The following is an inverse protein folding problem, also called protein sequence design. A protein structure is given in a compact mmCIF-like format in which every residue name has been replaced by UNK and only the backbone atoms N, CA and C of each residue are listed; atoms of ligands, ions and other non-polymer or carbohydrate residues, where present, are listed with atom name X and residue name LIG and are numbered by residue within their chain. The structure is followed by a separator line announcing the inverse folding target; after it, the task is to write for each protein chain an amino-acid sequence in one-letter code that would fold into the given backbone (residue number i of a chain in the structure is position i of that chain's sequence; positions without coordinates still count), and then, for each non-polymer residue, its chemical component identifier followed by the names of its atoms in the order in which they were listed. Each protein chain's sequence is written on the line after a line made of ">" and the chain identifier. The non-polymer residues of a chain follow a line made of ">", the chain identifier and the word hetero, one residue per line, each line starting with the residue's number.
data_IF_990740197768
#
_entry.id   IF_990740197768
#
_cell.length_a   1.000
_cell.length_b   1.000
_cell.length_c   1.000
_cell.angle_alpha   90.00
_cell.angle_beta   90.00
_cell.angle_gamma   90.00
#
_symmetry.space_group_name_H-M   'P 1'
#
loop_
_entity.id
_entity.type
_entity.pdbx_description
1 polymer ?
#
# COMPACT_ATOMS: atom_id res chain seq x y z
N UNK A 1 -29.10 15.24 16.71
CA UNK A 1 -28.34 14.07 16.27
C UNK A 1 -27.71 13.91 14.97
N UNK A 2 -26.92 14.60 15.06
CA UNK A 2 -26.34 14.41 13.50
C UNK A 2 -26.56 13.10 13.04
N UNK A 3 -27.58 13.10 11.33
CA UNK A 3 -27.28 12.40 10.21
C UNK A 3 -26.52 12.40 9.93
N UNK A 4 -25.09 11.69 10.22
CA UNK A 4 -24.21 12.18 9.16
C UNK A 4 -24.43 11.06 8.06
N UNK A 5 -24.35 11.72 7.29
CA UNK A 5 -24.64 11.19 5.48
C UNK A 5 -23.86 10.04 5.24
N UNK A 6 -24.71 9.02 4.73
CA UNK A 6 -23.70 7.82 4.47
C UNK A 6 -22.51 8.09 3.50
N UNK A 7 -22.96 9.24 2.56
CA UNK A 7 -21.54 9.49 1.41
C UNK A 7 -20.57 10.13 2.38
N UNK A 8 -20.47 10.89 3.09
CA UNK A 8 -19.81 11.81 4.19
C UNK A 8 -18.77 10.72 4.77
N UNK A 9 -19.05 9.76 5.81
CA UNK A 9 -18.66 8.85 6.14
C UNK A 9 -17.79 7.83 5.32
N UNK A 10 -18.13 7.75 3.64
CA UNK A 10 -17.66 7.14 2.83
C UNK A 10 -16.82 7.61 2.17
N UNK A 11 -16.75 8.57 2.18
CA UNK A 11 -15.73 9.62 1.79
C UNK A 11 -14.70 10.01 3.06
N UNK A 12 -14.91 10.19 4.16
CA UNK A 12 -14.09 9.92 5.42
C UNK A 12 -12.92 8.73 5.39
N UNK A 13 -13.80 7.59 5.27
CA UNK A 13 -12.87 6.62 5.06
C UNK A 13 -12.08 6.16 3.92
N UNK A 14 -12.67 6.68 2.75
CA UNK A 14 -11.72 6.85 1.26
C UNK A 14 -10.07 7.94 1.46
N UNK A 15 -10.47 8.59 2.47
CA UNK A 15 -9.43 9.81 2.45
C UNK A 15 -8.41 9.11 3.50
N UNK A 16 -9.35 8.35 4.47
CA UNK A 16 -8.49 7.55 5.45
C UNK A 16 -6.98 5.99 4.97
N UNK A 17 -7.95 5.73 3.86
CA UNK A 17 -7.71 4.61 3.01
C UNK A 17 -6.10 5.56 2.40
N UNK A 18 -6.21 6.36 1.62
CA UNK A 18 -5.80 7.11 0.71
C UNK A 18 -4.01 7.47 1.72
N UNK A 19 -4.63 8.20 2.89
CA UNK A 19 -3.20 8.57 3.53
C UNK A 19 -2.80 7.14 3.86
N UNK A 20 -3.26 5.80 4.64
CA UNK A 20 -2.84 4.42 4.90
C UNK A 20 -1.68 4.23 3.87
N UNK A 21 -2.55 4.17 2.58
CA UNK A 21 -1.85 3.61 1.06
C UNK A 21 -0.25 4.40 0.97
N UNK A 22 -0.57 5.34 1.45
CA UNK A 22 0.70 6.99 1.07
C UNK A 22 1.55 6.53 1.99
N UNK A 23 1.41 6.72 3.38
CA UNK A 23 2.29 5.88 5.02
C UNK A 23 3.15 4.73 4.38
N UNK A 24 2.30 3.75 4.23
CA UNK A 24 2.66 2.35 3.40
C UNK A 24 3.26 2.51 2.40
N UNK A 25 3.92 3.40 1.19
CA UNK A 25 4.25 3.72 0.41
C UNK A 25 5.36 4.18 0.62
N UNK A 26 5.21 4.91 1.76
CA UNK A 26 6.60 5.97 2.11
C UNK A 26 7.85 4.88 3.36
N UNK A 27 6.95 4.04 4.21
CA UNK A 27 7.97 3.09 4.44
C UNK A 27 8.52 2.04 3.48
N UNK A 28 7.69 1.80 2.17
CA UNK A 28 8.61 0.65 1.43
C UNK A 28 9.47 1.17 0.91
N UNK A 29 9.08 2.16 0.51
CA UNK A 29 10.18 3.44 0.21
C UNK A 29 11.83 3.43 0.99
N UNK A 30 11.08 3.77 2.49
CA UNK A 30 12.39 3.49 3.26
C UNK A 30 13.37 2.65 3.57
N UNK A 31 12.51 1.04 3.88
CA UNK A 31 12.75 -0.23 3.52
C UNK A 31 13.77 -0.39 2.68
N UNK A 32 13.53 -0.44 1.38
CA UNK A 32 14.41 -0.13 0.10
C UNK A 32 15.50 0.38 0.25
N UNK A 33 15.44 1.71 0.72
CA UNK A 33 17.15 2.73 0.84
C UNK A 33 17.53 1.72 1.76
N UNK A 34 17.15 1.19 2.70
CA UNK A 34 17.60 0.83 3.68
C UNK A 34 18.00 -0.76 3.11
N UNK A 35 17.50 -1.37 2.37
CA UNK A 35 18.15 -2.56 2.23
C UNK A 35 19.69 -2.35 0.76
N UNK A 36 19.10 -1.37 0.13
CA UNK A 36 20.35 -0.50 -0.93
C UNK A 36 21.89 0.19 -0.05
N UNK A 37 21.67 0.32 1.13
CA UNK A 37 22.74 1.06 1.89
C UNK A 37 23.44 -0.41 2.41
N UNK A 38 22.59 -1.74 3.10
CA UNK A 38 22.83 -3.30 3.11
C UNK A 38 24.11 -3.29 2.00
N UNK A 39 23.06 -3.42 1.07
CA UNK A 39 23.64 -3.74 -0.34
C UNK A 39 25.35 -3.15 -0.65
N UNK A 40 25.12 -1.83 -0.68
CA UNK A 40 26.84 -1.46 -0.68
C UNK A 40 27.77 -1.37 0.05
N UNK A 41 27.33 -1.75 1.60
CA UNK A 41 28.01 -2.34 2.96
C UNK A 41 28.86 -3.51 2.05
N UNK A 42 29.54 -3.80 1.80
CA UNK A 42 30.24 -5.16 1.27
C UNK A 42 29.53 -6.90 1.57
N UNK A 43 27.82 -6.90 1.97
CA UNK A 43 27.59 -7.48 2.80
C UNK A 43 27.79 -9.14 1.79
N UNK A 44 27.88 -10.05 2.85
CA UNK A 44 28.03 -11.39 2.43
C UNK A 44 26.79 -12.51 1.59
N UNK A 45 27.45 -13.05 0.21
CA UNK A 45 26.68 -13.72 -0.12
C UNK A 45 25.10 -14.07 -0.03
N UNK A 46 25.41 -14.57 1.09
CA UNK A 46 24.02 -15.00 2.24
C UNK A 46 23.07 -13.76 2.34
N UNK A 47 23.56 -12.58 2.88
CA UNK A 47 23.03 -11.35 2.78
C UNK A 47 22.32 -10.85 1.64
N UNK A 48 23.54 -11.00 0.56
CA UNK A 48 22.43 -10.38 -0.72
C UNK A 48 21.67 -10.80 -1.57
N UNK A 49 21.53 -12.58 -1.27
CA UNK A 49 20.65 -13.27 -1.92
C UNK A 49 18.81 -12.55 -0.73
N UNK A 50 19.51 -12.73 0.51
CA UNK A 50 18.28 -12.25 1.36
C UNK A 50 17.51 -10.57 0.61
N UNK A 51 18.37 -9.59 0.27
CA UNK A 51 18.40 -8.61 -0.38
C UNK A 51 17.55 -8.48 -0.96
N UNK A 52 18.31 -9.16 -2.27
CA UNK A 52 17.28 -9.70 -3.67
C UNK A 52 15.79 -10.35 -3.25
N UNK A 53 15.71 -10.88 -2.52
CA UNK A 53 14.39 -11.35 -2.12
C UNK A 53 13.61 -10.78 -1.51
N UNK A 54 13.81 -9.58 -1.00
CA UNK A 54 13.54 -8.44 -0.16
C UNK A 54 12.80 -7.58 -1.05
N UNK A 55 13.91 -6.98 -2.00
CA UNK A 55 13.25 -6.06 -3.30
C UNK A 55 12.60 -6.39 -4.31
N UNK A 56 12.40 -7.42 -4.67
CA UNK A 56 11.14 -8.21 -5.33
C UNK A 56 10.49 -8.02 -4.77
N UNK A 57 9.72 -8.55 -3.39
CA UNK A 57 8.56 -8.12 -2.69
C UNK A 57 8.69 -6.99 -1.88
N UNK A 58 9.11 -6.05 -2.21
CA UNK A 58 8.92 -4.81 -1.69
C UNK A 58 8.58 -3.89 -3.18
N UNK A 59 9.15 -4.48 -4.46
CA UNK A 59 8.36 -3.31 -5.29
C UNK A 59 6.98 -4.10 -5.40
N UNK A 60 6.82 -5.51 -5.27
CA UNK A 60 5.80 -6.23 -5.72
C UNK A 60 4.71 -5.36 -4.43
N UNK A 61 4.90 -5.12 -3.53
CA UNK A 61 4.22 -4.10 -2.33
C UNK A 61 3.85 -2.91 -3.05
N UNK A 62 4.71 -2.32 -3.62
CA UNK A 62 4.75 -1.24 -4.04
C UNK A 62 3.70 -1.10 -5.44
N UNK A 63 3.73 -1.60 -6.14
CA UNK A 63 2.74 -1.88 -7.43
C UNK A 63 1.60 -2.05 -6.79
N UNK A 64 1.13 -2.65 -5.73
CA UNK A 64 -0.28 -3.37 -4.72
C UNK A 64 -0.46 -1.67 -4.64
N UNK A 65 0.21 -1.00 -4.07
CA UNK A 65 0.17 0.07 -2.63
C UNK A 65 -0.42 1.39 -4.11
N UNK A 66 0.16 1.37 -5.44
CA UNK A 66 -0.06 2.51 -6.16
C UNK A 66 -1.24 1.85 -7.19
N UNK A 67 -1.63 0.72 -7.05
CA UNK A 67 -3.06 -0.13 -7.90
C UNK A 67 -3.94 0.54 -6.68
N UNK A 68 -3.82 0.18 -5.39
CA UNK A 68 -4.71 0.64 -4.52
C UNK A 68 -4.94 2.13 -4.63
N UNK A 69 -4.28 2.97 -4.94
CA UNK A 69 -4.06 4.26 -4.83
C UNK A 69 -4.58 4.81 -6.01
N UNK A 70 -4.68 4.19 -7.05
CA UNK A 70 -5.55 4.52 -8.03
C UNK A 70 -7.16 4.36 -7.92
N UNK A 71 -7.17 3.08 -7.36
CA UNK A 71 -9.03 2.42 -7.05
C UNK A 71 -9.65 3.54 -6.44
N UNK A 72 -8.69 3.75 -4.92
CA UNK A 72 -9.30 4.75 -4.21
C UNK A 72 -9.84 5.98 -4.41
N UNK A 73 -8.97 6.35 -5.57
CA UNK A 73 -9.33 7.54 -6.40
C UNK A 73 -10.35 7.95 -7.49
N UNK A 74 -10.32 6.81 -8.02
CA UNK A 74 -11.59 6.16 -8.70
C UNK A 74 -13.40 6.53 -7.85
N UNK A 75 -12.76 5.26 -6.93
CA UNK A 75 -13.66 5.32 -5.51
C UNK A 75 -14.04 6.95 -5.25
N UNK A 76 -13.36 7.62 -4.87
CA UNK A 76 -13.86 8.88 -4.59
C UNK A 76 -14.32 9.57 -5.51
N UNK A 77 -13.70 10.02 -6.80
CA UNK A 77 -14.41 10.60 -7.72
C UNK A 77 -15.70 9.88 -8.25
N UNK A 78 -15.92 8.72 -8.16
CA UNK A 78 -17.55 8.37 -8.26
C UNK A 78 -18.50 8.92 -7.42
N UNK A 79 -18.04 8.61 -5.76
CA UNK A 79 -19.17 8.99 -4.78
C UNK A 79 -19.28 10.41 -5.16
N UNK A 80 -17.78 11.56 -5.55
CA UNK A 80 -18.22 13.25 -5.99
C UNK A 80 -18.95 13.08 -7.40
N UNK A 81 -20.06 12.53 -7.17
CA UNK A 81 -20.59 12.80 -8.58
C UNK A 81 -19.88 13.53 -9.73
N UNK A 82 -18.54 13.40 -9.89
CA UNK A 82 -17.72 13.73 -10.81
C UNK A 82 -17.76 13.45 -11.99
N UNK A 83 -17.96 14.16 -13.37
CA UNK A 83 -17.72 13.05 -14.77
C UNK A 83 -16.61 12.55 -15.01
N UNK A 84 -16.88 11.15 -14.73
CA UNK A 84 -15.77 10.08 -15.00
C UNK A 84 -15.64 9.73 -16.21
N UNK A 85 -14.84 10.55 -16.49
CA UNK A 85 -13.52 10.79 -17.79
C UNK A 85 -12.50 9.59 -17.55
N UNK A 86 -13.28 8.55 -18.38
CA UNK A 86 -12.62 7.65 -19.05
C UNK A 86 -11.63 6.76 -18.32
N UNK A 87 -11.41 5.32 -17.84
CA UNK A 87 -10.60 4.84 -18.26
C UNK A 87 -11.24 3.04 -18.43
N UNK A 88 -10.72 2.57 -19.36
CA UNK A 88 -11.01 1.19 -19.82
C UNK A 88 -9.94 0.18 -18.96
N UNK A 89 -10.69 -0.41 -18.06
CA UNK A 89 -10.13 -1.33 -17.00
C UNK A 89 -10.94 -2.37 -16.75
N UNK A 90 -11.37 -3.77 -17.10
CA UNK A 90 -12.19 -4.34 -17.02
C UNK A 90 -12.49 -4.82 -15.47
N UNK A 91 -12.45 -4.29 -14.62
CA UNK A 91 -13.30 -3.92 -12.93
C UNK A 91 -14.31 -3.31 -12.85
N UNK A 92 -15.05 -3.32 -12.87
CA UNK A 92 -15.91 -2.63 -11.78
C UNK A 92 -15.64 -2.81 -10.51
N UNK A 93 -14.79 -1.45 -9.98
CA UNK A 93 -15.24 -1.53 -8.69
C UNK A 93 -16.57 -1.13 -8.57
N UNK A 94 -17.39 -2.50 -8.44
CA UNK A 94 -18.49 -2.94 -7.78
C UNK A 94 -19.12 -2.61 -6.55
N UNK A 95 -18.14 -2.71 -5.54
CA UNK A 95 -18.72 -2.42 -4.28
C UNK A 95 -17.50 -2.04 -3.14
N UNK A 96 -17.99 -1.16 -2.30
CA UNK A 96 -17.13 -0.76 -1.27
C UNK A 96 -16.42 -1.53 -0.47
N UNK A 97 -17.64 -3.14 -0.38
CA UNK A 97 -16.99 -4.01 0.43
C UNK A 97 -15.46 -4.86 -0.31
N UNK A 98 -15.66 -4.79 -1.39
CA UNK A 98 -14.22 -5.32 -2.24
C UNK A 98 -13.35 -4.13 -2.04
N UNK A 99 -13.09 -2.93 -1.70
CA UNK A 99 -12.01 -2.37 -1.59
C UNK A 99 -11.83 -2.44 -0.18
N UNK A 100 -12.93 -2.66 0.56
CA UNK A 100 -12.24 -2.96 2.18
C UNK A 100 -11.56 -4.47 2.48
N UNK A 101 -12.03 -5.01 1.65
CA UNK A 101 -11.37 -7.01 1.35
C UNK A 101 -9.93 -6.41 1.07
N UNK A 102 -9.69 -6.04 0.01
CA UNK A 102 -8.47 -5.03 -0.76
C UNK A 102 -7.96 -4.81 0.63
N UNK A 103 -8.29 -3.49 1.33
CA UNK A 103 -7.36 -3.01 2.06
C UNK A 103 -6.48 -3.71 3.44
N UNK A 104 -7.71 -4.62 3.27
CA UNK A 104 -7.60 -5.51 4.79
C UNK A 104 -6.18 -6.61 4.36
N UNK A 105 -6.69 -7.33 3.22
CA UNK A 105 -5.29 -8.13 2.58
C UNK A 105 -4.18 -6.90 2.34
N UNK A 106 -4.07 -5.47 1.83
CA UNK A 106 -3.10 -5.01 1.47
C UNK A 106 -2.34 -4.63 3.03
N UNK A 107 -3.20 -4.37 3.86
CA UNK A 107 -2.46 -4.34 5.69
C UNK A 107 -1.73 -5.31 5.70
N UNK A 108 -2.42 -6.57 5.80
CA UNK A 108 -2.02 -7.90 6.38
C UNK A 108 -0.58 -7.84 5.41
N UNK A 109 -0.59 -8.05 4.36
CA UNK A 109 0.80 -8.31 3.40
C UNK A 109 1.76 -7.43 4.15
N UNK A 110 1.19 -6.12 4.27
CA UNK A 110 2.36 -4.79 4.60
C UNK A 110 2.72 -5.62 6.19
N UNK A 111 2.15 -5.41 7.07
CA UNK A 111 2.78 -5.79 8.51
C UNK A 111 3.45 -7.09 8.27
N UNK A 112 3.18 -8.34 7.95
CA UNK A 112 3.86 -9.59 7.61
C UNK A 112 5.21 -9.37 6.83
N UNK A 113 5.56 -8.23 5.93
CA UNK A 113 6.56 -7.79 5.01
C UNK A 113 7.31 -7.09 6.04
N UNK A 114 6.51 -5.75 6.97
CA UNK A 114 7.60 -5.28 8.01
C UNK A 114 8.25 -6.19 9.37
N UNK A 115 7.10 -7.12 9.57
CA UNK A 115 8.30 -7.99 10.77
C UNK A 115 9.05 -9.03 10.03
N UNK A 116 9.01 -9.31 8.56
CA UNK A 116 9.91 -10.31 8.54
C UNK A 116 11.22 -8.85 8.00
N UNK A 117 10.96 -7.98 8.01
CA UNK A 117 12.14 -7.04 7.60
C UNK A 117 12.54 -6.74 8.70
N UNK A 118 11.84 -6.67 9.91
CA UNK A 118 12.25 -6.27 11.31
C UNK A 118 13.17 -6.90 11.78
N UNK A 119 12.62 -8.86 11.34
CA UNK A 119 13.51 -9.62 11.78
C UNK A 119 14.71 -9.92 10.64
N UNK A 120 14.64 -9.10 9.70
CA UNK A 120 16.07 -9.32 8.91
C UNK A 120 17.60 -7.95 9.70
N UNK A 121 16.38 -7.27 9.72
CA UNK A 121 17.27 -5.69 9.97
C UNK A 121 18.01 -6.46 11.65
N UNK A 122 19.07 -6.17 11.67
CA UNK A 122 19.31 -6.08 13.10
C UNK A 122 19.36 -4.88 13.96
N UNK A 123 18.62 -5.15 15.06
CA UNK A 123 17.88 -4.03 15.66
C UNK A 123 18.87 -3.09 16.42
N UNK A 124 19.15 -2.02 15.68
CA UNK A 124 20.15 -0.98 16.40
C UNK A 124 19.14 -0.37 17.50
N UNK A 125 19.66 -0.94 18.78
CA UNK A 125 19.05 -0.51 20.05
C UNK A 125 19.39 0.55 20.31
#
# INVERSE_FOLDING_TARGET
>A
MDMTTPTEELHQQLNSWKEEVNDVRTEVKMMRERLEQIALSKASRDVMTKVEHFENRLLRQREVADEMYHDLKQCAKKVSNAPVTAVHDDRPIDDYDTMQHRMEIFQKLYISLKEEFNGFMPCEV
#
